data_IF_896008658397
#
_entry.id   IF_896008658397
#
_cell.length_a   1.000
_cell.length_b   1.000
_cell.length_c   1.000
_cell.angle_alpha   90.00
_cell.angle_beta   90.00
_cell.angle_gamma   90.00
#
_symmetry.space_group_name_H-M   'P 1'
#
loop_
_entity.id
_entity.type
_entity.pdbx_description
1 polymer ?
#
# COMPACT_ATOMS: atom_id res chain seq x y z
N UNK A 1 -3.70 -12.87 -9.68
CA UNK A 1 -3.73 -11.71 -9.08
C UNK A 1 -2.98 -12.36 -7.76
N UNK A 2 -3.35 -13.25 -6.95
CA UNK A 2 -3.21 -13.31 -5.80
C UNK A 2 -1.73 -14.10 -5.67
N UNK A 3 -0.79 -14.71 -6.58
CA UNK A 3 0.36 -14.91 -6.31
C UNK A 3 1.70 -14.12 -6.89
N UNK A 4 1.14 -12.74 -7.21
CA UNK A 4 1.55 -11.85 -7.24
C UNK A 4 1.86 -11.10 -5.31
N UNK A 5 0.90 -11.13 -4.87
CA UNK A 5 0.57 -10.95 -3.26
C UNK A 5 1.80 -12.11 -2.70
N UNK A 6 1.68 -13.06 -2.98
CA UNK A 6 2.36 -13.89 -2.16
C UNK A 6 3.92 -13.74 -2.34
N UNK A 7 4.82 -13.54 -3.41
CA UNK A 7 5.69 -12.86 -3.80
C UNK A 7 6.23 -11.84 -3.09
N UNK A 8 5.07 -10.58 -3.53
CA UNK A 8 5.24 -9.77 -2.11
C UNK A 8 6.22 -9.70 -1.10
N UNK A 9 5.11 -10.70 -0.26
CA UNK A 9 5.28 -11.30 0.82
C UNK A 9 6.34 -11.95 1.39
N UNK A 10 7.04 -12.51 0.62
CA UNK A 10 8.20 -13.70 0.59
C UNK A 10 9.88 -12.87 0.90
N UNK A 11 9.94 -11.71 0.22
CA UNK A 11 11.34 -10.89 0.27
C UNK A 11 11.46 -10.15 1.10
N UNK A 12 12.59 -10.15 1.81
CA UNK A 12 13.07 -9.34 3.01
C UNK A 12 13.24 -8.00 2.54
N UNK A 13 13.02 -7.21 3.45
CA UNK A 13 13.17 -5.95 2.96
C UNK A 13 12.03 -4.73 3.70
N UNK A 14 11.89 -3.78 4.63
CA UNK A 14 11.28 -2.92 4.45
C UNK A 14 9.69 -1.95 4.24
N UNK A 15 10.96 -1.81 2.84
CA UNK A 15 10.11 -0.97 1.56
C UNK A 15 9.86 -2.60 0.03
N UNK A 16 9.13 -2.35 -0.31
CA UNK A 16 8.22 -2.91 -1.55
C UNK A 16 8.48 -1.92 -3.06
N UNK A 17 8.96 -2.60 -3.39
CA UNK A 17 8.74 -1.82 -5.22
C UNK A 17 8.22 -2.47 -6.60
N UNK A 18 7.40 -1.85 -7.22
CA UNK A 18 7.06 -2.29 -8.18
C UNK A 18 6.57 -1.35 -9.27
N UNK A 19 6.20 -1.91 -10.50
CA UNK A 19 6.26 -1.45 -11.81
C UNK A 19 4.76 -1.54 -12.15
N UNK A 20 3.94 -0.10 -12.36
CA UNK A 20 2.56 -0.73 -12.65
C UNK A 20 2.32 0.29 -14.19
N UNK A 21 1.59 -0.12 -15.23
CA UNK A 21 1.01 0.72 -16.57
C UNK A 21 0.09 1.40 -16.05
N UNK A 22 0.20 2.54 -14.96
CA UNK A 22 -0.98 3.23 -14.31
C UNK A 22 -0.03 4.94 -13.94
N UNK A 23 -0.79 6.22 -14.40
CA UNK A 23 0.18 7.00 -14.11
C UNK A 23 -0.23 7.67 -12.79
N UNK A 24 1.35 8.16 -12.04
CA UNK A 24 1.33 8.07 -10.44
C UNK A 24 0.16 9.00 -9.45
N UNK A 25 -0.85 9.78 -10.42
CA UNK A 25 -1.85 10.16 -10.12
C UNK A 25 -3.00 9.16 -9.49
N UNK A 26 -3.32 8.56 -10.87
CA UNK A 26 -4.37 6.80 -10.61
C UNK A 26 -4.43 5.94 -9.88
N UNK A 27 -2.79 5.85 -8.96
CA UNK A 27 -2.45 4.92 -8.26
C UNK A 27 -2.40 5.59 -7.04
N UNK A 28 -2.21 6.90 -6.55
CA UNK A 28 -2.39 7.47 -5.63
C UNK A 28 -3.76 7.35 -5.08
N UNK A 29 -5.03 7.99 -6.44
CA UNK A 29 -6.34 7.60 -5.97
C UNK A 29 -6.66 6.45 -5.77
N UNK A 30 -6.28 5.25 -6.76
CA UNK A 30 -6.92 3.96 -6.59
C UNK A 30 -6.49 3.55 -5.09
N UNK A 31 -5.32 4.00 -4.51
CA UNK A 31 -4.55 2.75 -3.49
C UNK A 31 -5.62 3.71 -2.17
N UNK A 32 -6.01 5.28 -2.06
CA UNK A 32 -6.59 5.94 -1.53
C UNK A 32 -8.11 5.31 -0.97
N UNK A 33 -8.81 4.61 -1.92
CA UNK A 33 -10.51 4.10 -1.87
C UNK A 33 -9.93 3.21 -1.26
N UNK A 34 -8.98 2.49 -1.96
CA UNK A 34 -8.58 0.55 -1.08
C UNK A 34 -8.48 0.87 0.31
N UNK A 35 -7.70 1.95 0.62
CA UNK A 35 -7.27 1.84 2.42
C UNK A 35 -8.50 2.42 2.77
N UNK A 36 -9.23 3.31 2.29
CA UNK A 36 -10.57 3.76 3.03
C UNK A 36 -11.77 3.12 3.01
N UNK A 37 -11.53 1.98 2.17
CA UNK A 37 -12.64 0.59 2.27
C UNK A 37 -12.13 -0.04 3.14
N UNK A 38 -11.09 -0.20 3.61
CA UNK A 38 -10.33 -1.46 4.68
C UNK A 38 -10.44 -0.82 5.89
N UNK A 39 -10.99 0.52 6.16
CA UNK A 39 -11.61 1.06 7.40
C UNK A 39 -9.57 2.06 7.55
N UNK A 40 -8.56 2.47 6.96
CA UNK A 40 -7.39 2.88 7.19
C UNK A 40 -7.49 4.34 7.42
N UNK A 41 -7.41 4.91 7.74
CA UNK A 41 -7.29 6.38 8.11
C UNK A 41 -6.26 7.09 7.42
N UNK A 42 -6.72 7.61 6.09
CA UNK A 42 -5.82 8.53 5.26
C UNK A 42 -5.15 9.72 6.31
N UNK A 43 -3.96 9.95 6.09
CA UNK A 43 -2.94 11.05 7.13
C UNK A 43 -2.92 12.07 6.10
N UNK A 44 -1.74 11.83 4.98
CA UNK A 44 -1.51 12.71 4.03
C UNK A 44 -1.30 12.07 2.58
N UNK A 45 -2.36 12.93 1.90
CA UNK A 45 -2.32 12.69 0.10
C UNK A 45 -1.51 14.05 -0.59
N UNK A 46 -0.62 13.74 -1.28
CA UNK A 46 0.04 14.39 -2.12
C UNK A 46 0.30 14.28 -3.41
N UNK A 47 -0.64 14.37 -4.11
CA UNK A 47 -0.68 14.10 -5.19
C UNK A 47 0.62 14.76 -6.49
N UNK A 48 1.03 15.78 -5.58
CA UNK A 48 2.13 16.74 -6.68
C UNK A 48 3.35 16.12 -6.78
N UNK A 49 3.78 16.07 -5.27
CA UNK A 49 4.96 14.88 -4.76
C UNK A 49 4.93 13.51 -4.61
N UNK A 50 3.53 13.09 -5.36
CA UNK A 50 3.57 11.40 -5.57
C UNK A 50 3.33 10.66 -4.74
N UNK A 51 2.96 11.41 -3.09
CA UNK A 51 3.10 10.80 -1.93
C UNK A 51 1.53 10.42 -1.20
N UNK A 52 1.22 9.54 -0.37
CA UNK A 52 -0.09 8.76 0.54
C UNK A 52 1.00 8.03 2.03
N UNK A 53 0.43 8.91 2.41
CA UNK A 53 0.62 8.61 3.98
C UNK A 53 -0.91 7.79 4.76
N UNK A 54 -0.80 6.91 5.49
CA UNK A 54 -2.14 5.94 6.03
C UNK A 54 -2.07 5.15 7.38
N UNK A 55 -2.87 5.97 8.23
CA UNK A 55 -2.20 4.86 9.74
C UNK A 55 -3.29 3.99 9.82
N UNK A 56 -2.80 2.68 9.98
CA UNK A 56 -3.00 1.20 10.12
C UNK A 56 -4.15 1.42 11.01
N UNK A 57 -4.81 0.83 11.58
CA UNK A 57 -5.80 0.66 12.89
C UNK A 57 -4.95 -0.40 14.26
N UNK A 58 -4.26 -0.86 14.04
CA UNK A 58 -3.57 -1.77 14.46
C UNK A 58 -2.05 -0.93 14.91
N UNK A 59 -2.19 0.21 14.41
CA UNK A 59 -0.72 0.70 14.56
C UNK A 59 0.60 0.43 13.37
N UNK A 60 1.12 1.62 13.33
CA UNK A 60 2.26 1.78 11.78
C UNK A 60 1.42 2.54 10.66
N UNK A 61 1.87 3.26 10.27
CA UNK A 61 2.14 4.57 9.09
C UNK A 61 2.32 3.51 8.17
N UNK A 62 1.84 3.25 7.19
CA UNK A 62 1.87 3.02 5.95
C UNK A 62 2.34 4.30 4.91
N UNK A 63 3.09 4.04 4.09
CA UNK A 63 3.47 5.66 3.41
C UNK A 63 3.86 4.66 1.75
N UNK A 64 2.91 5.62 1.06
CA UNK A 64 3.23 4.71 -0.34
C UNK A 64 3.80 6.14 -1.05
N UNK A 65 4.48 5.80 -2.11
CA UNK A 65 4.85 7.21 -3.21
C UNK A 65 5.08 5.97 -4.45
N UNK A 66 4.47 7.09 -5.47
CA UNK A 66 4.54 6.56 -6.97
C UNK A 66 5.15 7.80 -7.68
N UNK A 67 5.91 6.95 -8.72
CA UNK A 67 6.91 7.96 -9.65
C UNK A 67 6.88 7.78 -10.60
N UNK A 68 6.89 8.62 -11.60
CA UNK A 68 6.69 8.06 -13.51
C UNK A 68 7.60 7.35 -13.48
N UNK A 69 7.64 6.13 -14.52
CA UNK A 69 8.85 5.39 -14.99
C UNK A 69 8.30 4.86 -16.24
N UNK A 70 8.62 5.22 -17.23
CA UNK A 70 8.25 4.98 -18.62
C UNK A 70 7.17 5.72 -18.61
N UNK A 71 6.53 4.51 -19.57
CA UNK A 71 4.58 4.68 -19.53
C UNK A 71 3.61 4.38 -18.47
N UNK A 72 4.43 4.21 -17.27
CA UNK A 72 3.37 4.05 -16.07
C UNK A 72 4.36 4.48 -14.71
N UNK A 73 4.30 3.99 -14.02
CA UNK A 73 4.82 3.88 -12.28
C UNK A 73 5.57 3.02 -11.70
N UNK A 74 6.51 3.54 -11.13
CA UNK A 74 7.80 2.84 -10.30
C UNK A 74 6.69 3.39 -8.80
N UNK A 75 5.99 2.25 -8.18
CA UNK A 75 5.75 2.54 -6.58
C UNK A 75 6.46 1.93 -5.38
N UNK A 76 6.83 2.14 -4.37
CA UNK A 76 7.19 2.56 -3.01
C UNK A 76 6.47 2.25 -2.00
N UNK A 77 6.12 0.87 -1.38
CA UNK A 77 5.44 0.98 -0.08
C UNK A 77 6.04 0.56 0.84
N UNK A 78 5.72 1.56 2.12
CA UNK A 78 6.52 1.31 3.35
C UNK A 78 6.05 1.33 4.58
N UNK A 79 6.23 0.51 5.73
CA UNK A 79 5.37 0.42 7.07
C UNK A 79 5.86 0.82 8.07
N UNK A 80 5.98 1.79 8.37
CA UNK A 80 6.43 2.21 10.02
C UNK A 80 6.70 1.13 11.00
N UNK A 81 8.13 0.66 11.35
CA UNK A 81 8.25 0.03 12.58
C UNK A 81 7.84 -1.51 12.32
N UNK A 82 7.64 -2.22 11.00
CA UNK A 82 6.98 -3.51 10.81
C UNK A 82 7.45 -3.93 9.80
N UNK A 83 8.32 -5.40 9.40
CA UNK A 83 8.57 -6.11 8.72
C UNK A 83 7.28 -6.51 8.18
N UNK A 84 7.61 -6.66 6.75
CA UNK A 84 6.11 -7.26 5.45
C UNK A 84 5.49 -8.40 6.35
N UNK A 85 6.14 -9.56 7.06
CA UNK A 85 5.60 -10.26 7.64
C UNK A 85 4.15 -10.01 8.70
N UNK A 86 4.43 -9.17 9.10
CA UNK A 86 3.89 -8.49 10.39
C UNK A 86 2.31 -7.73 9.59
N UNK A 87 3.01 -6.99 8.54
CA UNK A 87 1.62 -6.42 7.55
C UNK A 87 1.05 -7.46 6.62
N UNK A 88 1.58 -8.40 6.30
CA UNK A 88 0.74 -9.36 5.35
C UNK A 88 -0.15 -10.31 6.51
N UNK A 89 -0.07 -10.77 7.47
CA UNK A 89 -1.16 -11.34 8.50
C UNK A 89 -2.07 -10.53 9.25
N UNK A 90 -1.64 -9.03 9.24
CA UNK A 90 -2.36 -7.99 9.82
C UNK A 90 -3.63 -7.71 8.32
N UNK A 91 -3.02 -7.37 7.38
CA UNK A 91 -4.27 -6.41 6.13
C UNK A 91 -4.78 -8.32 5.58
N UNK A 92 -4.50 -9.64 5.73
CA UNK A 92 -5.29 -10.71 5.37
C UNK A 92 -6.03 -10.68 6.61
N UNK A 93 -5.91 -10.36 7.72
CA UNK A 93 -6.86 -10.29 8.98
C UNK A 93 -7.99 -9.33 8.94
N UNK A 94 -7.51 -8.09 8.26
CA UNK A 94 -8.95 -6.80 8.39
C UNK A 94 -9.04 -7.00 6.89
N UNK A 95 -9.39 -7.93 5.99
CA UNK A 95 -9.81 -8.46 4.71
C UNK A 95 -10.57 -9.37 5.01
N UNK A 96 -10.45 -10.24 6.33
CA UNK A 96 -11.65 -11.49 6.54
C UNK A 96 -12.30 -10.83 7.55
N UNK A 97 -12.29 -9.88 8.10
CA UNK A 97 -13.19 -8.87 9.37
C UNK A 97 -14.22 -8.04 8.20
N UNK A 98 -13.32 -7.43 7.39
CA UNK A 98 -14.24 -7.14 6.46
C UNK A 98 -15.33 -7.41 5.31
N UNK A 99 -14.57 -8.81 5.02
CA UNK A 99 -15.42 -9.26 4.10
C UNK A 99 -16.62 -10.27 5.26
N UNK A 100 -16.67 -10.32 6.45
CA UNK A 100 -17.65 -11.03 7.50
C UNK A 100 -18.79 -9.72 7.93
N UNK A 101 -18.63 -8.48 7.90
CA UNK A 101 -19.30 -7.63 7.68
C UNK A 101 -20.14 -6.88 6.10
#
# INVERSE_FOLDING_TARGET
MLNRLAELLRRPGRVRRFEVPTAPVDVLMQSSLVLRGLGVAIRRLDVDAGTLEARLAVGGVLRLRASAEGDGSRVAIDVDGRDWGGVARLLARELASGAAA
#
